data_IF_515561585616
#
_entry.id   IF_515561585616
#
_cell.length_a   1.000
_cell.length_b   1.000
_cell.length_c   1.000
_cell.angle_alpha   90.00
_cell.angle_beta   90.00
_cell.angle_gamma   90.00
#
_symmetry.space_group_name_H-M   'P 1'
#
loop_
_entity.id
_entity.type
_entity.pdbx_description
1 polymer ?
#
# COMPACT_ATOMS: atom_id res chain seq x y z
N UNK A 1 7.23 0.42 -3.30
CA UNK A 1 6.16 -0.74 -3.72
C UNK A 1 6.25 -2.22 -3.67
N UNK A 2 7.80 -2.42 -3.57
CA UNK A 2 8.24 -4.16 -3.34
C UNK A 2 8.15 -4.35 -2.12
N UNK A 3 8.46 -3.45 -1.61
CA UNK A 3 8.47 -3.30 0.42
C UNK A 3 7.14 -4.42 0.49
N UNK A 4 6.07 -3.31 0.02
CA UNK A 4 4.75 -3.41 0.65
C UNK A 4 4.49 -5.03 0.22
N UNK A 5 4.36 -5.35 -0.75
CA UNK A 5 4.38 -6.45 -1.50
C UNK A 5 5.22 -7.39 -0.89
N UNK A 6 5.89 -7.45 -0.32
CA UNK A 6 7.01 -8.64 0.99
C UNK A 6 5.78 -8.36 1.62
N UNK A 7 5.82 -7.10 2.61
CA UNK A 7 5.28 -7.50 3.71
C UNK A 7 3.59 -8.01 3.56
N UNK A 8 3.04 -8.47 2.46
CA UNK A 8 1.87 -8.15 2.33
C UNK A 8 1.90 -9.63 2.23
N UNK A 9 2.37 -10.49 1.10
CA UNK A 9 2.99 -11.23 0.93
C UNK A 9 3.40 -12.40 2.25
N UNK A 10 3.76 -11.92 3.59
CA UNK A 10 4.27 -12.32 4.04
C UNK A 10 2.95 -12.51 5.48
N UNK A 11 2.04 -11.27 4.90
CA UNK A 11 1.02 -11.41 5.74
C UNK A 11 0.41 -12.45 5.49
N UNK A 12 -0.02 -12.76 4.14
CA UNK A 12 -1.02 -13.73 3.74
C UNK A 12 -0.49 -14.98 3.66
N UNK A 13 0.44 -15.28 3.88
CA UNK A 13 1.37 -16.92 4.14
C UNK A 13 1.27 -17.37 4.97
N UNK A 14 1.90 -16.14 6.17
CA UNK A 14 1.76 -16.31 7.66
C UNK A 14 0.13 -16.57 8.46
N UNK A 15 -0.52 -16.19 7.73
CA UNK A 15 -1.95 -15.93 8.15
C UNK A 15 -2.36 -17.43 9.12
N UNK A 16 -1.43 -18.39 8.99
CA UNK A 16 -2.18 -19.46 10.31
C UNK A 16 -1.43 -19.50 11.32
N UNK A 17 -0.73 -18.89 11.62
CA UNK A 17 0.65 -18.35 12.64
C UNK A 17 0.54 -17.05 13.26
N UNK A 18 -0.49 -16.55 12.68
CA UNK A 18 -0.43 -14.80 13.23
C UNK A 18 -0.57 -14.46 14.45
N UNK A 19 -1.71 -15.48 15.12
CA UNK A 19 -1.84 -15.71 16.36
C UNK A 19 -1.22 -15.78 17.31
N UNK A 20 0.05 -16.97 16.81
CA UNK A 20 0.86 -17.99 17.67
C UNK A 20 2.55 -16.60 17.78
N UNK A 21 2.69 -15.93 17.15
CA UNK A 21 4.41 -15.47 16.86
C UNK A 21 3.87 -14.30 16.51
N UNK A 22 4.25 -13.06 17.34
CA UNK A 22 4.25 -11.39 17.55
C UNK A 22 5.68 -11.31 16.61
N UNK A 23 5.77 -11.25 15.02
CA UNK A 23 7.25 -11.33 14.42
C UNK A 23 7.05 -9.88 13.98
N UNK A 24 7.79 -8.76 15.18
CA UNK A 24 7.56 -7.43 15.03
C UNK A 24 9.35 -6.85 14.03
N UNK A 25 9.95 -7.89 13.90
CA UNK A 25 11.14 -7.43 13.42
C UNK A 25 11.32 -7.78 11.48
N UNK A 26 10.08 -8.59 11.01
CA UNK A 26 9.98 -8.28 9.96
C UNK A 26 9.99 -6.92 9.29
N UNK A 27 8.97 -6.63 9.50
CA UNK A 27 8.49 -4.99 9.04
C UNK A 27 10.03 -3.77 9.08
N UNK A 28 10.89 -3.84 10.15
CA UNK A 28 12.40 -3.50 10.62
C UNK A 28 13.14 -3.66 9.41
N UNK A 29 13.69 -5.32 9.57
CA UNK A 29 14.07 -5.63 8.12
C UNK A 29 13.41 -5.08 6.71
N UNK A 30 12.52 -5.10 6.21
CA UNK A 30 11.94 -4.84 4.90
C UNK A 30 12.57 -3.07 4.97
N UNK A 31 11.89 -2.37 6.09
CA UNK A 31 12.36 -0.65 5.77
C UNK A 31 13.89 -0.51 5.75
N UNK A 32 14.34 -1.17 6.38
CA UNK A 32 16.19 -1.45 6.88
C UNK A 32 16.84 -1.55 4.74
N UNK A 33 16.28 -3.02 4.65
CA UNK A 33 16.78 -3.00 3.36
C UNK A 33 16.45 -2.60 2.33
N UNK A 34 14.99 -1.86 1.83
CA UNK A 34 14.89 -1.01 0.86
C UNK A 34 15.48 0.53 1.25
N UNK A 35 15.58 1.30 2.41
CA UNK A 35 16.40 2.22 2.55
C UNK A 35 17.77 2.15 2.24
N UNK A 36 18.52 1.11 2.97
CA UNK A 36 19.89 0.89 2.02
C UNK A 36 20.16 0.74 0.84
N UNK A 37 18.94 0.29 -0.33
CA UNK A 37 19.01 0.29 -1.35
C UNK A 37 18.96 1.46 -2.04
N UNK A 38 17.90 2.27 -1.51
CA UNK A 38 17.97 3.65 -1.78
C UNK A 38 18.94 4.69 -1.87
N UNK A 39 19.43 4.61 -0.62
CA UNK A 39 20.82 4.96 -0.39
C UNK A 39 21.48 4.80 -1.26
N UNK A 40 22.28 3.81 -1.69
CA UNK A 40 23.06 3.12 -2.53
C UNK A 40 22.58 3.15 -4.37
N UNK A 41 21.02 3.98 -4.70
CA UNK A 41 21.09 4.27 -5.59
C UNK A 41 21.07 6.21 -6.10
N UNK A 42 20.82 6.47 -4.84
CA UNK A 42 21.03 7.95 -5.03
C UNK A 42 22.35 8.13 -5.05
N UNK A 43 23.67 7.73 -4.24
CA UNK A 43 24.77 7.57 -4.22
C UNK A 43 25.06 7.46 -5.90
N UNK A 44 24.69 6.26 -6.42
CA UNK A 44 25.42 6.28 -7.77
C UNK A 44 24.73 7.31 -8.67
N UNK A 45 23.58 7.82 -8.51
CA UNK A 45 22.94 8.55 -9.34
C UNK A 45 23.62 10.15 -8.96
N UNK A 46 23.85 11.03 -7.33
CA UNK A 46 23.96 12.13 -7.32
C UNK A 46 25.76 12.32 -8.08
N UNK A 47 26.19 11.28 -7.63
CA UNK A 47 27.94 11.20 -7.96
C UNK A 47 28.12 10.54 -9.40
N UNK A 48 27.10 10.93 -10.27
CA UNK A 48 27.11 10.36 -11.89
C UNK A 48 27.71 9.18 -12.01
N UNK A 49 28.07 7.91 -11.19
CA UNK A 49 29.06 6.93 -11.53
C UNK A 49 28.53 6.23 -12.27
N UNK A 50 27.34 6.20 -12.09
CA UNK A 50 26.39 5.22 -13.89
C UNK A 50 25.26 6.44 -14.44
N UNK A 51 25.42 6.38 -15.76
CA UNK A 51 24.89 6.89 -16.83
C UNK A 51 22.80 6.78 -16.09
N UNK A 52 22.73 8.29 -16.63
CA UNK A 52 21.33 8.34 -15.41
C UNK A 52 20.32 7.93 -16.20
N UNK A 53 20.03 6.69 -17.04
CA UNK A 53 19.03 6.40 -18.18
C UNK A 53 19.16 4.82 -17.19
N UNK A 54 20.19 4.21 -16.22
CA UNK A 54 20.21 3.30 -16.18
C UNK A 54 19.62 3.05 -14.52
N UNK A 55 19.76 3.79 -14.03
CA UNK A 55 18.86 3.70 -12.34
C UNK A 55 17.41 4.23 -12.42
N UNK A 56 17.21 5.13 -13.91
CA UNK A 56 15.89 6.16 -14.29
C UNK A 56 15.05 4.38 -15.04
N UNK A 57 15.94 3.78 -15.03
CA UNK A 57 14.79 2.82 -16.05
C UNK A 57 14.56 1.29 -15.08
N UNK A 58 15.98 1.38 -14.02
CA UNK A 58 15.53 0.20 -13.67
C UNK A 58 14.79 0.63 -12.33
N UNK A 59 14.46 1.60 -11.99
CA UNK A 59 13.32 2.09 -10.91
C UNK A 59 11.97 2.08 -11.43
N UNK A 60 12.10 2.50 -12.55
CA UNK A 60 10.58 2.23 -13.15
C UNK A 60 10.41 0.42 -14.02
N UNK A 61 11.32 -0.30 -14.31
CA UNK A 61 10.64 -1.32 -14.25
C UNK A 61 10.84 -2.20 -12.48
N UNK A 62 11.23 -1.59 -11.70
CA UNK A 62 11.34 -1.89 -10.40
C UNK A 62 9.72 -1.98 -10.11
N UNK A 63 8.68 -0.66 -10.70
CA UNK A 63 7.61 -0.18 -10.26
C UNK A 63 6.65 -0.82 -10.85
N UNK A 64 6.82 -1.16 -12.45
CA UNK A 64 6.01 -1.96 -13.03
C UNK A 64 6.06 -3.59 -12.64
N UNK A 65 6.91 -4.41 -12.36
CA UNK A 65 6.81 -5.26 -11.24
C UNK A 65 6.10 -5.21 -9.86
N UNK A 66 6.01 -4.13 -9.09
CA UNK A 66 5.97 -4.25 -8.12
C UNK A 66 3.72 -3.85 -8.30
N UNK A 67 3.52 -3.59 -9.44
CA UNK A 67 2.28 -3.51 -9.54
C UNK A 67 1.81 -4.29 -10.29
N UNK A 68 2.55 -5.65 -11.15
CA UNK A 68 2.12 -6.96 -11.54
C UNK A 68 1.77 -8.14 -10.29
N UNK A 69 3.36 -8.12 -9.24
CA UNK A 69 2.89 -8.45 -8.12
C UNK A 69 1.89 -8.10 -7.43
N UNK A 70 1.82 -6.83 -7.24
CA UNK A 70 0.65 -6.34 -5.83
C UNK A 70 -1.38 -6.84 -7.22
N UNK A 71 -0.80 -7.06 -8.31
CA UNK A 71 -2.36 -7.09 -9.09
C UNK A 71 -2.55 -9.01 -8.83
N UNK A 72 -1.07 -9.42 -8.71
CA UNK A 72 -1.43 -11.10 -8.94
C UNK A 72 -2.07 -11.21 -7.24
N UNK A 73 -1.34 -10.86 -6.48
CA UNK A 73 -1.86 -10.78 -4.83
C UNK A 73 -3.05 -10.43 -4.75
N UNK A 74 -3.56 -9.40 -4.98
CA UNK A 74 -5.17 -8.86 -5.40
C UNK A 74 -5.65 -10.11 -5.93
N UNK A 75 -5.54 -11.02 -6.73
CA UNK A 75 -6.30 -11.84 -7.28
C UNK A 75 -6.36 -13.72 -6.35
N UNK A 76 -4.94 -13.60 -5.99
CA UNK A 76 -4.87 -15.61 -5.74
C UNK A 76 -5.65 -14.61 -4.27
N UNK A 77 -5.94 -13.75 -3.46
CA UNK A 77 -6.55 -13.21 -2.16
C UNK A 77 -8.05 -13.41 -2.03
N UNK A 78 -8.25 -12.93 -3.45
CA UNK A 78 -9.51 -12.77 -3.87
C UNK A 78 -10.02 -14.66 -4.63
N UNK A 79 -9.24 -14.90 -4.99
CA UNK A 79 -9.60 -16.98 -5.08
C UNK A 79 -9.65 -17.41 -3.79
N UNK A 80 -8.80 -17.14 -2.91
CA UNK A 80 -8.87 -18.20 -1.71
C UNK A 80 -10.21 -17.32 -1.04
N UNK A 81 -10.85 -16.24 -0.79
CA UNK A 81 -11.64 -15.87 -0.31
C UNK A 81 -12.90 -16.58 -0.86
N UNK A 82 -13.40 -16.84 -2.39
CA UNK A 82 -14.46 -17.50 -3.03
C UNK A 82 -14.32 -19.13 -2.54
N UNK A 83 -12.94 -19.18 -2.90
CA UNK A 83 -12.70 -20.82 -2.16
C UNK A 83 -13.53 -21.07 -0.75
N UNK A 84 -13.33 -20.04 0.44
CA UNK A 84 -13.59 -20.17 1.66
C UNK A 84 -15.22 -19.55 2.01
N UNK A 85 -15.46 -19.14 0.90
CA UNK A 85 -16.95 -18.97 0.70
C UNK A 85 -17.80 -20.07 0.44
N UNK A 86 -17.35 -20.64 -0.72
CA UNK A 86 -17.88 -22.13 -1.33
C UNK A 86 -18.00 -23.26 -0.88
N UNK A 87 -16.80 -23.77 -0.07
CA UNK A 87 -16.64 -25.38 0.82
C UNK A 87 -17.23 -24.62 2.43
N UNK A 88 -18.46 -24.91 2.16
CA UNK A 88 -19.29 -25.36 3.56
C UNK A 88 -18.48 -26.68 4.52
N UNK A 89 -17.89 -27.35 3.86
CA UNK A 89 -17.35 -28.70 4.17
C UNK A 89 -16.20 -28.43 5.06
N UNK A 90 -15.03 -27.79 4.40
CA UNK A 90 -14.08 -26.77 5.45
C UNK A 90 -13.87 -26.45 6.56
N UNK A 91 -15.31 -25.42 6.39
CA UNK A 91 -16.28 -24.58 7.47
C UNK A 91 -16.59 -24.95 8.57
N UNK A 92 -16.21 -26.25 9.01
CA UNK A 92 -16.47 -27.21 9.98
C UNK A 92 -14.96 -27.25 10.76
N UNK A 93 -14.23 -27.27 10.42
CA UNK A 93 -13.08 -27.46 10.94
C UNK A 93 -12.53 -26.43 11.21
N UNK A 94 -12.19 -26.16 12.73
CA UNK A 94 -11.56 -25.20 13.66
C UNK A 94 -10.38 -24.24 12.71
N UNK A 95 -10.79 -23.21 11.60
CA UNK A 95 -9.79 -22.55 11.15
C UNK A 95 -10.49 -21.54 10.06
N UNK A 96 -12.27 -20.69 10.60
CA UNK A 96 -12.80 -20.61 9.78
C UNK A 96 -13.55 -19.19 10.08
N UNK A 97 -13.19 -18.53 11.23
CA UNK A 97 -13.63 -17.58 11.64
C UNK A 97 -12.48 -16.21 11.24
N UNK A 98 -11.56 -16.64 12.73
CA UNK A 98 -10.11 -15.72 12.32
C UNK A 98 -9.72 -15.58 10.64
N UNK A 99 -9.59 -16.49 10.27
CA UNK A 99 -9.26 -16.61 8.87
C UNK A 99 -10.63 -15.48 8.18
N UNK A 100 -11.54 -16.09 7.77
CA UNK A 100 -12.38 -15.45 7.14
C UNK A 100 -12.60 -13.77 7.45
N UNK A 101 -11.69 -13.31 8.45
CA UNK A 101 -12.30 -11.92 9.23
C UNK A 101 -10.79 -11.45 8.41
N UNK A 102 -9.60 -11.93 8.65
CA UNK A 102 -8.03 -11.92 8.54
C UNK A 102 -8.53 -11.63 6.59
N UNK A 103 -8.59 -12.37 5.97
CA UNK A 103 -9.06 -12.28 4.73
C UNK A 103 -9.77 -11.18 4.16
N UNK A 104 -10.83 -10.94 4.65
CA UNK A 104 -11.62 -10.02 4.39
C UNK A 104 -10.87 -8.53 4.31
N UNK A 105 -10.50 -8.46 5.77
CA UNK A 105 -9.70 -7.16 6.42
C UNK A 105 -8.24 -6.93 4.98
N UNK A 106 -7.50 -7.98 4.84
CA UNK A 106 -6.86 -8.56 3.45
C UNK A 106 -7.14 -7.65 1.83
N UNK A 107 -8.40 -8.21 1.90
CA UNK A 107 -8.85 -7.68 0.88
C UNK A 107 -9.78 -6.17 0.79
N UNK A 108 -9.99 -5.71 1.87
CA UNK A 108 -10.44 -4.37 1.88
C UNK A 108 -8.95 -3.52 2.39
N UNK A 109 -8.36 -3.80 2.88
CA UNK A 109 -6.88 -2.85 2.54
C UNK A 109 -6.24 -3.28 1.05
N UNK A 110 -6.57 -4.22 0.00
CA UNK A 110 -6.09 -4.22 -0.98
C UNK A 110 -6.74 -3.81 -2.22
N UNK A 111 -8.04 -3.53 -1.67
CA UNK A 111 -9.19 -2.62 -2.48
C UNK A 111 -8.71 -0.57 -2.35
N UNK A 112 -7.90 -0.61 -1.18
CA UNK A 112 -7.65 0.94 -1.00
C UNK A 112 -6.26 1.13 -1.71
N UNK A 113 -5.89 -0.19 -1.45
CA UNK A 113 -4.30 -0.38 -1.98
C UNK A 113 -4.47 -0.21 -3.59
N UNK A 114 -5.18 -0.68 -4.12
CA UNK A 114 -5.23 -0.87 -5.48
C UNK A 114 -5.38 0.88 -6.39
N UNK A 115 -6.04 1.62 -5.55
CA UNK A 115 -7.19 3.10 -6.43
C UNK A 115 -5.49 3.78 -5.65
N UNK A 116 -4.46 3.84 -4.64
CA UNK A 116 -3.58 4.13 -4.48
C UNK A 116 -2.58 3.67 -5.97
N UNK A 117 -2.40 2.78 -5.88
CA UNK A 117 -1.90 1.82 -6.95
C UNK A 117 -1.32 2.67 -8.28
N UNK A 118 -3.32 2.24 -8.90
CA UNK A 118 -3.31 3.08 -9.61
C UNK A 118 -2.58 4.27 -10.49
N UNK A 119 -2.84 4.98 -8.81
CA UNK A 119 -2.39 6.96 -9.48
C UNK A 119 -1.66 7.33 -9.48
N UNK A 120 -0.67 6.11 -8.03
CA UNK A 120 0.91 6.23 -8.19
C UNK A 120 1.64 5.99 -9.70
N UNK A 121 1.27 4.97 -10.31
CA UNK A 121 1.51 4.17 -11.46
C UNK A 121 1.30 5.28 -12.48
N UNK A 122 0.11 5.96 -12.87
CA UNK A 122 -0.29 6.80 -13.82
C UNK A 122 0.65 8.30 -14.00
N UNK A 123 0.96 8.73 -12.61
CA UNK A 123 1.66 9.56 -12.14
C UNK A 123 3.13 9.45 -12.48
N UNK A 124 3.37 8.09 -12.18
CA UNK A 124 5.35 8.02 -12.11
C UNK A 124 5.46 7.30 -14.03
N UNK A 125 4.60 7.34 -14.71
CA UNK A 125 4.70 7.22 -15.98
C UNK A 125 4.57 8.67 -16.74
N UNK A 126 4.00 9.31 -16.08
CA UNK A 126 4.00 10.86 -16.67
C UNK A 126 5.90 11.51 -15.88
N UNK A 127 5.90 11.14 -14.82
CA UNK A 127 7.15 11.96 -14.11
C UNK A 127 8.37 11.31 -15.00
N UNK A 128 8.68 9.95 -16.04
CA UNK A 128 9.21 9.21 -16.31
C UNK A 128 9.63 9.99 -18.26
N UNK A 129 8.33 10.28 -18.40
CA UNK A 129 8.14 10.91 -19.68
C UNK A 129 8.67 12.48 -19.32
N UNK A 130 8.23 12.76 -18.54
CA UNK A 130 8.73 14.31 -18.32
C UNK A 130 10.64 14.45 -18.21
N UNK A 131 10.92 13.28 -16.88
CA UNK A 131 12.53 13.68 -17.02
C UNK A 131 13.12 13.17 -18.08
N UNK A 132 12.32 11.97 -19.01
CA UNK A 132 13.05 11.48 -20.38
C UNK A 132 13.39 13.33 -20.98
N UNK A 133 12.01 13.73 -21.52
CA UNK A 133 12.11 14.94 -22.59
C UNK A 133 12.85 15.62 -21.74
N UNK A 134 13.44 16.32 -19.89
CA UNK A 134 14.13 17.07 -19.79
C UNK A 134 16.06 16.44 -19.78
N UNK A 135 16.33 15.00 -20.12
CA UNK A 135 17.72 14.45 -20.70
C UNK A 135 17.65 14.82 -21.87
N UNK A 136 16.91 14.92 -22.74
CA UNK A 136 17.32 15.03 -24.42
C UNK A 136 17.92 15.96 -24.84
N UNK A 137 18.83 15.53 -25.82
CA UNK A 137 19.66 16.32 -26.02
C UNK A 137 19.05 17.26 -27.13
N UNK A 138 18.50 16.93 -28.03
CA UNK A 138 17.72 18.01 -29.03
C UNK A 138 17.02 19.13 -28.09
N UNK A 139 16.25 18.80 -27.25
CA UNK A 139 15.58 19.87 -26.17
C UNK A 139 17.00 20.54 -25.61
N UNK A 140 17.77 20.27 -25.29
CA UNK A 140 19.22 21.02 -24.88
C UNK A 140 19.41 21.82 -25.64
N UNK A 141 19.54 21.70 -27.22
CA UNK A 141 20.16 22.07 -28.07
C UNK A 141 19.75 23.46 -28.84
N UNK A 142 18.37 23.19 -28.28
CA UNK A 142 17.29 24.59 -29.17
C UNK A 142 17.41 25.70 -28.12
N UNK A 143 17.30 25.79 -27.25
CA UNK A 143 17.16 27.05 -25.93
C UNK A 143 17.90 27.07 -25.07
N UNK A 144 19.64 26.92 -25.19
CA UNK A 144 20.58 27.29 -24.37
C UNK A 144 20.78 26.20 -23.38
N UNK A 145 19.51 25.03 -23.21
CA UNK A 145 19.40 24.42 -21.80
C UNK A 145 18.16 24.82 -20.92
N UNK A 146 17.55 26.23 -21.29
CA UNK A 146 16.67 26.80 -19.93
C UNK A 146 15.45 25.97 -19.93
N UNK A 147 15.12 25.65 -21.33
CA UNK A 147 13.42 24.29 -21.34
C UNK A 147 14.29 23.02 -20.19
N UNK A 148 15.12 22.46 -20.86
CA UNK A 148 15.60 21.20 -20.21
C UNK A 148 15.61 21.40 -18.62
N UNK A 149 16.25 22.69 -18.48
CA UNK A 149 16.18 22.92 -16.50
C UNK A 149 15.04 23.07 -15.88
N UNK A 150 14.05 23.91 -16.89
CA UNK A 150 12.69 23.67 -16.11
C UNK A 150 11.67 22.68 -15.95
N UNK A 151 11.86 21.64 -16.98
CA UNK A 151 10.92 20.38 -17.01
C UNK A 151 11.94 19.57 -15.86
N UNK A 152 13.53 20.10 -15.69
CA UNK A 152 14.34 18.80 -14.80
C UNK A 152 13.42 19.19 -13.43
N UNK A 153 13.39 20.56 -12.97
CA UNK A 153 12.70 21.31 -11.96
C UNK A 153 11.21 20.80 -11.30
N UNK A 154 10.12 20.74 -12.73
CA UNK A 154 9.05 20.34 -12.19
C UNK A 154 8.75 19.06 -12.61
N UNK A 155 10.14 18.00 -12.63
CA UNK A 155 10.04 16.48 -12.49
C UNK A 155 10.10 16.22 -10.64
N UNK A 156 11.11 16.59 -10.51
CA UNK A 156 11.59 17.04 -9.18
C UNK A 156 10.41 17.35 -7.87
N UNK A 157 9.60 18.70 -8.83
CA UNK A 157 8.51 19.12 -8.01
C UNK A 157 7.10 18.04 -8.07
N UNK A 158 7.19 17.27 -8.94
CA UNK A 158 5.99 15.99 -9.28
C UNK A 158 6.11 15.25 -8.49
N UNK A 159 7.47 14.53 -8.52
CA UNK A 159 7.92 13.65 -7.46
C UNK A 159 7.67 13.42 -6.12
N UNK A 160 8.18 15.05 -5.55
CA UNK A 160 7.82 15.50 -4.17
C UNK A 160 6.46 15.46 -3.58
N UNK A 161 5.85 15.91 -4.38
CA UNK A 161 4.29 15.88 -4.28
C UNK A 161 3.75 14.53 -4.22
N UNK A 162 4.06 13.51 -5.45
CA UNK A 162 3.23 12.15 -4.89
C UNK A 162 3.92 11.87 -4.08
N UNK A 163 5.30 11.48 -3.59
CA UNK A 163 5.69 10.90 -2.89
C UNK A 163 5.03 11.37 -1.28
N UNK A 164 4.41 12.94 -0.97
CA UNK A 164 3.72 12.92 -0.25
C UNK A 164 2.35 12.91 -0.24
N UNK A 165 1.89 12.26 -1.32
CA UNK A 165 0.66 12.19 -1.21
C UNK A 165 0.41 10.96 -0.89
N UNK A 166 0.89 9.87 -0.77
CA UNK A 166 1.04 8.24 -0.51
C UNK A 166 1.15 8.54 0.93
N UNK A 167 1.79 9.36 1.80
CA UNK A 167 1.24 9.06 3.49
C UNK A 167 0.42 9.60 4.11
N UNK A 168 -0.21 10.55 2.91
CA UNK A 168 -1.36 11.35 3.51
C UNK A 168 -2.57 10.57 3.20
N UNK A 169 -2.67 9.60 2.02
CA UNK A 169 -3.36 8.64 1.43
C UNK A 169 -3.47 7.65 2.83
N UNK A 170 -2.31 7.41 2.65
CA UNK A 170 -2.54 6.24 4.15
C UNK A 170 -2.83 6.75 5.39
N UNK A 171 -3.16 8.10 6.03
CA UNK A 171 -3.65 8.68 7.06
C UNK A 171 -4.83 8.97 6.96
N UNK A 172 -5.80 9.07 5.77
CA UNK A 172 -7.02 9.28 5.68
C UNK A 172 -7.48 7.75 5.85
N UNK A 173 -7.01 6.64 4.97
CA UNK A 173 -7.17 5.61 4.71
C UNK A 173 -7.86 4.80 5.74
N UNK A 174 -6.84 5.01 7.12
CA UNK A 174 -7.91 4.40 8.11
C UNK A 174 -8.53 5.33 9.42
N UNK A 175 -9.34 4.72 9.97
CA UNK A 175 -10.62 5.54 10.97
C UNK A 175 -9.29 6.04 12.23
N UNK A 176 -8.39 4.69 12.84
CA UNK A 176 -7.85 4.74 13.81
C UNK A 176 -6.79 5.72 13.99
N UNK A 177 -5.75 5.95 12.19
CA UNK A 177 -5.02 7.21 12.43
C UNK A 177 -5.67 8.71 12.46
N UNK A 178 -7.07 8.41 11.85
CA UNK A 178 -7.75 9.64 11.64
C UNK A 178 -8.47 10.59 13.02
N UNK A 179 -8.71 9.46 13.83
CA UNK A 179 -8.86 10.17 15.55
C UNK A 179 -7.25 10.21 16.19
N UNK A 180 -6.54 10.42 15.79
CA UNK A 180 -4.89 10.09 16.19
C UNK A 180 -5.14 11.68 16.17
N UNK A 181 -4.76 11.89 14.91
CA UNK A 181 -4.82 13.29 13.52
C UNK A 181 -5.88 14.38 14.45
N UNK A 182 -6.82 13.60 14.80
CA UNK A 182 -8.03 14.69 15.20
C UNK A 182 -7.86 15.33 16.86
N UNK A 183 -6.92 14.50 17.27
CA UNK A 183 -6.04 14.81 18.52
C UNK A 183 -5.22 15.82 18.73
N UNK A 184 -4.51 15.85 17.06
CA UNK A 184 -3.41 16.97 17.51
C UNK A 184 -3.78 18.24 17.23
N UNK A 185 -2.97 19.62 17.70
CA UNK A 185 -3.21 20.89 18.46
C UNK A 185 -3.62 21.79 17.15
N UNK A 186 -3.12 21.36 15.89
CA UNK A 186 -2.91 22.43 14.54
C UNK A 186 -3.77 21.51 13.60
N UNK A 187 -3.58 20.16 13.49
CA UNK A 187 -3.99 19.95 12.36
C UNK A 187 -5.49 19.03 13.07
N UNK A 188 -5.69 19.01 14.10
CA UNK A 188 -7.19 18.49 14.78
C UNK A 188 -8.23 19.54 14.30
N UNK A 189 -8.03 20.68 13.80
CA UNK A 189 -8.91 21.81 13.49
C UNK A 189 -9.44 21.76 12.23
N UNK A 190 -8.49 21.59 11.06
CA UNK A 190 -8.38 21.03 9.71
C UNK A 190 -9.02 19.85 9.47
N UNK A 191 -9.31 18.84 10.09
CA UNK A 191 -9.81 17.41 9.87
C UNK A 191 -10.78 17.34 10.52
N UNK A 192 -11.42 17.86 11.62
CA UNK A 192 -12.54 17.83 12.37
C UNK A 192 -14.11 18.24 11.79
N UNK A 193 -14.18 18.53 10.26
CA UNK A 193 -14.90 18.32 9.47
C UNK A 193 -15.81 17.15 8.88
N UNK A 194 -14.55 15.74 8.82
CA UNK A 194 -15.09 14.56 8.69
C UNK A 194 -15.33 13.87 9.83
N UNK A 195 -16.45 13.28 9.82
CA UNK A 195 -17.35 12.50 10.51
C UNK A 195 -16.51 11.28 10.71
N UNK A 196 -15.76 10.58 11.36
CA UNK A 196 -15.21 9.59 11.41
C UNK A 196 -16.00 8.30 12.31
N UNK A 197 -16.40 7.56 11.79
CA UNK A 197 -17.61 6.14 12.08
C UNK A 197 -16.62 6.03 13.10
N UNK A 198 -17.26 5.63 14.12
CA UNK A 198 -16.65 4.97 15.60
C UNK A 198 -16.74 3.61 15.39
N UNK A 199 -14.96 3.46 14.93
CA UNK A 199 -14.87 1.58 15.06
C UNK A 199 -15.85 1.04 15.68
N UNK A 200 -16.01 1.62 17.53
CA UNK A 200 -16.89 0.25 18.05
C UNK A 200 -18.14 0.02 17.30
N UNK A 201 -18.77 0.89 16.05
CA UNK A 201 -19.91 0.40 15.74
C UNK A 201 -19.71 -0.51 14.45
N UNK A 202 -18.89 -0.71 13.84
CA UNK A 202 -18.53 -1.49 12.82
C UNK A 202 -18.17 -2.81 13.37
N UNK A 203 -17.30 -2.91 14.37
CA UNK A 203 -16.99 -3.97 15.05
C UNK A 203 -17.94 -4.61 16.32
N UNK A 204 -18.74 -3.86 16.90
CA UNK A 204 -19.67 -4.11 17.77
C UNK A 204 -21.06 -5.08 16.46
N UNK A 205 -21.20 -4.63 15.47
CA UNK A 205 -22.83 -5.76 14.44
C UNK A 205 -22.73 -6.41 14.06
N UNK A 206 -20.91 -6.50 13.66
CA UNK A 206 -20.88 -8.43 13.18
C UNK A 206 -20.35 -8.95 14.12
N UNK A 207 -19.70 -8.76 14.91
CA UNK A 207 -19.13 -9.19 16.14
C UNK A 207 -20.60 -9.67 17.18
N UNK A 208 -21.27 -9.11 17.10
CA UNK A 208 -22.97 -9.24 18.04
C UNK A 208 -23.49 -9.82 17.31
N UNK A 209 -24.12 -9.81 16.10
CA UNK A 209 -25.30 -10.75 15.19
C UNK A 209 -24.01 -12.23 14.99
N UNK A 210 -22.59 -12.32 15.26
CA UNK A 210 -22.34 -13.54 15.30
C UNK A 210 -22.48 -14.11 16.60
N UNK A 211 -22.39 -13.94 17.81
CA UNK A 211 -22.25 -14.21 18.81
C UNK A 211 -24.23 -14.54 19.34
N UNK A 212 -24.87 -13.58 18.83
CA UNK A 212 -26.26 -13.88 18.60
C UNK A 212 -26.59 -15.18 18.28
N UNK A 213 -25.99 -15.21 16.77
CA UNK A 213 -26.69 -16.45 15.65
C UNK A 213 -25.82 -17.69 16.84
N UNK A 214 -24.75 -17.43 17.14
CA UNK A 214 -23.95 -18.86 18.20
C UNK A 214 -24.74 -18.97 19.33
N UNK A 215 -25.45 -18.39 19.76
CA UNK A 215 -26.08 -18.07 20.85
C UNK A 215 -27.43 -18.76 20.95
N UNK A 216 -28.57 -18.20 19.04
CA UNK A 216 -29.40 -19.14 18.78
C UNK A 216 -29.42 -20.58 18.89
N UNK A 217 -28.11 -20.94 18.00
CA UNK A 217 -27.80 -22.66 17.57
C UNK A 217 -27.47 -23.21 18.62
N UNK A 218 -27.40 -22.77 20.02
CA UNK A 218 -26.86 -23.37 20.98
C UNK A 218 -28.21 -23.79 22.06
N UNK A 219 -29.06 -22.83 21.95
CA UNK A 219 -30.11 -23.02 22.47
C UNK A 219 -31.16 -23.94 22.02
N UNK A 220 -30.90 -24.29 20.22
CA UNK A 220 -32.19 -25.39 19.66
C UNK A 220 -31.80 -26.82 19.85
N UNK A 221 -30.26 -26.68 20.91
CA UNK A 221 -30.45 -28.71 20.60
C UNK A 221 -30.21 -29.06 22.47
N UNK A 222 -30.88 -28.21 23.48
CA UNK A 222 -31.89 -28.60 24.46
C UNK A 222 -33.45 -29.23 24.30
#
# INVERSE_FOLDING_TARGET
MLGLYFERQLSTYYIADYERVTRKHLPWIIILFITTLSIICTICFTFELIQWYYPVTFSYLCMCIGVLLFIKLYHTNMEKWTEVQNDHRRARHAYTLSLRFQLEENIRSLKLIKQGFSVLGFAGIADFILFGLSNCEFLRKLDDGYLSQLLCCLSFLFMSIIAMAVPIAALFSHPTYMKILQKTRFIGKLVKWYDVPSVDVIRTDDTSQYFANLSKQWNTTG
#
